data_IF_959650515065
#
_entry.id   IF_959650515065
#
_cell.length_a   1.000
_cell.length_b   1.000
_cell.length_c   1.000
_cell.angle_alpha   90.00
_cell.angle_beta   90.00
_cell.angle_gamma   90.00
#
_symmetry.space_group_name_H-M   'P 1'
#
loop_
_entity.id
_entity.type
_entity.pdbx_description
1 polymer ?
#
# COMPACT_ATOMS: atom_id res chain seq x y z
N UNK A 1 -22.19 -8.46 34.59
CA UNK A 1 -22.29 -9.38 33.71
C UNK A 1 -23.20 -8.71 32.25
N UNK A 2 -22.62 -8.06 31.58
CA UNK A 2 -23.21 -6.71 30.65
C UNK A 2 -22.57 -6.23 29.42
N UNK A 3 -20.84 -5.90 29.00
CA UNK A 3 -19.87 -5.83 28.38
C UNK A 3 -19.50 -7.27 26.75
N UNK A 4 -19.95 -8.65 27.66
CA UNK A 4 -19.61 -10.15 27.03
C UNK A 4 -20.34 -10.66 26.24
N UNK A 5 -21.57 -10.12 26.37
CA UNK A 5 -23.19 -10.47 25.82
C UNK A 5 -23.37 -9.20 24.70
N UNK A 6 -22.69 -8.02 24.99
CA UNK A 6 -23.19 -6.97 23.54
C UNK A 6 -22.07 -7.13 22.39
N UNK A 7 -20.68 -7.66 22.96
CA UNK A 7 -19.62 -8.34 21.93
C UNK A 7 -19.94 -9.13 20.96
N UNK A 8 -20.71 -10.22 21.70
CA UNK A 8 -21.14 -11.37 21.31
C UNK A 8 -22.23 -11.02 20.17
N UNK A 9 -23.18 -10.73 20.84
CA UNK A 9 -24.55 -9.82 19.72
C UNK A 9 -23.53 -8.81 18.45
N UNK A 10 -22.80 -8.05 18.55
CA UNK A 10 -22.43 -7.18 17.18
C UNK A 10 -21.41 -8.35 16.68
N UNK A 11 -20.80 -9.51 17.48
CA UNK A 11 -20.04 -10.56 16.14
C UNK A 11 -21.29 -11.43 15.62
N UNK A 12 -22.08 -11.86 16.14
CA UNK A 12 -22.92 -12.46 15.32
C UNK A 12 -23.62 -11.47 14.15
N UNK A 13 -23.80 -10.27 14.28
CA UNK A 13 -24.86 -9.53 13.54
C UNK A 13 -23.70 -9.25 12.33
N UNK A 14 -21.99 -9.11 12.90
CA UNK A 14 -21.34 -8.67 11.92
C UNK A 14 -20.98 -9.87 10.56
N UNK A 15 -20.93 -11.53 11.13
CA UNK A 15 -20.75 -12.66 10.32
C UNK A 15 -22.18 -12.30 9.60
N UNK A 16 -23.32 -12.52 10.11
CA UNK A 16 -24.67 -11.96 9.15
C UNK A 16 -24.57 -11.53 8.22
N UNK A 17 -24.13 -10.07 8.47
CA UNK A 17 -23.87 -8.74 7.41
C UNK A 17 -22.91 -9.25 6.36
N UNK A 18 -21.66 -9.77 6.83
CA UNK A 18 -20.69 -10.85 6.06
C UNK A 18 -21.15 -11.76 5.10
N UNK A 19 -21.78 -12.82 5.65
CA UNK A 19 -22.19 -13.65 4.55
C UNK A 19 -23.45 -13.23 4.28
N UNK A 20 -24.51 -12.19 3.76
CA UNK A 20 -25.41 -11.62 3.15
C UNK A 20 -24.32 -10.73 2.17
N UNK A 21 -23.32 -10.23 2.39
CA UNK A 21 -22.51 -9.23 0.96
C UNK A 21 -21.97 -10.82 -0.15
N UNK A 22 -21.76 -11.55 0.97
CA UNK A 22 -20.83 -12.79 0.03
C UNK A 22 -21.83 -12.89 -1.00
N UNK A 23 -23.06 -13.14 -0.97
CA UNK A 23 -24.20 -13.74 -1.67
C UNK A 23 -24.51 -13.01 -2.70
N UNK A 24 -24.91 -11.44 -2.22
CA UNK A 24 -25.11 -10.49 -3.12
C UNK A 24 -23.43 -10.72 -4.28
N UNK A 25 -22.72 -10.32 -3.81
CA UNK A 25 -21.32 -10.19 -4.65
C UNK A 25 -21.38 -11.37 -5.97
N UNK A 26 -21.39 -13.02 -5.31
CA UNK A 26 -22.14 -13.75 -5.82
C UNK A 26 -22.80 -13.72 -7.28
N UNK A 27 -24.38 -13.06 -6.47
CA UNK A 27 -25.36 -12.94 -7.87
C UNK A 27 -24.99 -12.00 -8.52
N UNK A 28 -23.95 -10.90 -8.33
CA UNK A 28 -23.50 -9.92 -9.42
C UNK A 28 -22.13 -10.26 -10.14
N UNK A 29 -21.55 -11.27 -9.67
CA UNK A 29 -20.85 -11.74 -10.46
C UNK A 29 -21.41 -12.78 -11.79
N UNK A 30 -22.08 -13.40 -11.07
CA UNK A 30 -23.11 -14.09 -12.08
C UNK A 30 -23.83 -13.49 -13.08
N UNK A 31 -24.36 -12.24 -13.10
CA UNK A 31 -25.02 -11.30 -14.00
C UNK A 31 -23.82 -10.68 -14.83
N UNK A 32 -22.74 -10.56 -14.24
CA UNK A 32 -21.46 -10.08 -15.00
C UNK A 32 -21.13 -11.56 -15.99
N UNK A 33 -21.24 -12.36 -15.71
CA UNK A 33 -20.61 -13.84 -16.46
C UNK A 33 -21.78 -14.01 -17.54
N UNK A 34 -23.19 -13.66 -16.96
CA UNK A 34 -24.50 -14.06 -18.29
C UNK A 34 -24.42 -12.98 -19.37
N UNK A 35 -23.50 -11.24 -19.53
CA UNK A 35 -23.41 -9.84 -20.07
C UNK A 35 -22.11 -10.02 -20.77
N UNK A 36 -21.04 -11.68 -20.54
CA UNK A 36 -20.19 -11.55 -21.29
C UNK A 36 -18.96 -11.00 -20.91
N UNK A 37 -19.01 -10.61 -19.32
CA UNK A 37 -17.62 -10.04 -18.56
C UNK A 37 -17.06 -10.24 -17.90
N UNK A 38 -15.97 -11.14 -18.11
CA UNK A 38 -15.54 -11.98 -17.16
C UNK A 38 -14.33 -11.08 -16.31
N UNK A 39 -14.75 -11.24 -14.87
CA UNK A 39 -14.04 -10.40 -13.85
C UNK A 39 -13.28 -11.10 -13.09
N UNK A 40 -11.63 -10.44 -13.03
CA UNK A 40 -10.64 -11.02 -12.46
C UNK A 40 -11.45 -11.88 -11.24
N UNK A 41 -10.61 -12.82 -10.93
CA UNK A 41 -10.92 -14.00 -9.81
C UNK A 41 -10.18 -13.73 -8.74
N UNK A 42 -10.43 -12.40 -8.37
CA UNK A 42 -9.80 -12.58 -7.05
C UNK A 42 -10.26 -12.90 -5.98
N UNK A 43 -9.18 -13.87 -5.38
CA UNK A 43 -9.99 -14.30 -3.94
C UNK A 43 -10.53 -13.56 -2.84
N UNK A 44 -11.79 -13.89 -2.71
CA UNK A 44 -12.64 -12.88 -1.66
C UNK A 44 -11.54 -13.41 -0.03
N UNK A 45 -11.22 -12.62 0.20
CA UNK A 45 -10.18 -12.52 1.53
C UNK A 45 -11.27 -12.06 2.80
N UNK A 46 -12.30 -13.00 2.78
CA UNK A 46 -13.20 -13.35 3.79
C UNK A 46 -13.01 -12.98 5.28
N UNK A 47 -11.88 -13.06 5.65
CA UNK A 47 -11.30 -12.85 7.23
C UNK A 47 -9.29 -11.97 6.60
N UNK A 48 -9.27 -11.34 7.32
CA UNK A 48 -7.82 -11.67 7.29
C UNK A 48 -7.17 -11.88 8.67
N UNK A 49 -6.93 -13.31 8.29
CA UNK A 49 -6.37 -14.33 9.69
C UNK A 49 -4.99 -13.66 9.17
N UNK A 50 -4.71 -12.94 8.90
CA UNK A 50 -3.41 -12.10 9.25
C UNK A 50 -2.90 -12.31 10.80
N UNK A 51 -2.17 -13.28 11.44
CA UNK A 51 -1.65 -12.91 12.56
C UNK A 51 -0.62 -12.19 12.20
N UNK A 52 -1.04 -11.42 13.32
CA UNK A 52 0.57 -10.34 14.04
C UNK A 52 1.27 -10.72 13.71
N UNK A 53 2.72 -10.24 12.55
CA UNK A 53 3.77 -10.76 12.79
C UNK A 53 4.12 -10.92 14.06
N UNK A 54 5.23 -12.10 14.36
CA UNK A 54 6.28 -11.77 15.32
C UNK A 54 7.06 -10.94 14.90
N UNK A 55 7.27 -9.73 15.34
CA UNK A 55 8.13 -8.97 15.24
C UNK A 55 8.95 -9.09 16.39
N UNK A 56 10.54 -8.62 15.97
CA UNK A 56 11.44 -9.08 17.08
C UNK A 56 11.64 -7.86 17.58
N UNK A 57 12.24 -7.21 18.77
CA UNK A 57 12.52 -6.68 19.96
C UNK A 57 11.90 -4.98 19.88
N UNK A 58 13.14 -4.96 18.63
CA UNK A 58 13.70 -3.80 18.30
C UNK A 58 12.52 -3.47 17.20
N UNK A 59 11.91 -4.03 16.53
CA UNK A 59 10.55 -3.89 15.10
C UNK A 59 9.62 -3.87 16.34
N UNK A 60 9.43 -4.65 17.21
CA UNK A 60 8.12 -4.14 18.32
C UNK A 60 7.89 -3.32 18.65
N UNK A 61 9.09 -2.38 19.54
CA UNK A 61 9.32 -0.98 19.63
C UNK A 61 9.29 0.34 18.83
N UNK A 62 9.75 -0.13 17.63
CA UNK A 62 9.28 0.85 16.69
C UNK A 62 7.80 0.75 16.27
N UNK A 63 7.10 -0.42 16.39
CA UNK A 63 5.96 -0.25 15.92
C UNK A 63 5.23 0.48 16.90
N UNK A 64 5.59 -0.01 18.49
CA UNK A 64 4.87 0.43 19.13
C UNK A 64 4.62 2.17 19.07
N UNK A 65 5.68 2.76 18.98
CA UNK A 65 6.08 4.43 18.64
C UNK A 65 5.36 4.52 17.78
N UNK A 66 5.46 3.93 16.90
CA UNK A 66 4.53 4.77 15.16
C UNK A 66 3.28 4.53 15.43
N UNK A 67 2.65 3.21 15.85
CA UNK A 67 0.98 3.55 17.00
C UNK A 67 0.99 4.80 17.42
N UNK A 68 1.73 4.61 18.18
CA UNK A 68 1.01 5.83 19.30
C UNK A 68 1.52 7.12 18.47
N UNK A 69 2.01 8.01 17.88
CA UNK A 69 2.23 9.15 17.25
C UNK A 69 1.26 9.20 16.12
N UNK A 70 0.80 8.03 15.25
CA UNK A 70 0.03 7.76 14.31
C UNK A 70 -1.51 8.00 14.85
N UNK A 71 -1.86 6.90 16.17
CA UNK A 71 -3.11 7.74 16.44
C UNK A 71 -3.34 8.64 16.79
N UNK A 72 -2.34 9.39 17.58
CA UNK A 72 -2.62 11.18 17.78
C UNK A 72 -2.79 11.80 16.48
N UNK A 73 -2.63 11.50 15.31
CA UNK A 73 -2.43 12.11 14.11
C UNK A 73 -3.94 11.42 13.45
N UNK A 74 -4.65 10.35 13.81
CA UNK A 74 -6.45 10.23 13.87
C UNK A 74 -6.09 8.83 12.81
N UNK A 75 -5.21 8.25 13.52
CA UNK A 75 -5.67 6.83 12.43
C UNK A 75 -5.52 5.87 13.80
N UNK A 76 -5.76 4.71 12.90
CA UNK A 76 -6.75 3.38 13.76
C UNK A 76 -6.21 2.37 12.91
N UNK A 77 -6.79 0.79 13.22
CA UNK A 77 -6.71 -0.27 12.62
C UNK A 77 -5.56 -0.39 12.19
N UNK A 78 -4.50 -0.73 13.07
CA UNK A 78 -3.26 -0.65 12.36
C UNK A 78 -2.61 -2.53 11.92
N UNK A 79 -1.85 -2.45 11.02
CA UNK A 79 -1.21 -3.60 10.85
C UNK A 79 -0.32 -3.76 10.13
N UNK A 80 0.94 -3.84 10.76
CA UNK A 80 2.04 -4.56 10.36
C UNK A 80 2.02 -4.80 8.99
N UNK A 81 2.62 -4.34 7.83
CA UNK A 81 2.96 -4.57 6.32
C UNK A 81 4.51 -5.27 6.87
N UNK A 82 5.44 -4.49 6.74
CA UNK A 82 6.79 -5.01 6.03
C UNK A 82 7.88 -4.07 7.14
N UNK A 83 9.12 -4.44 6.89
CA UNK A 83 9.88 -3.65 7.23
C UNK A 83 11.07 -3.08 5.33
N UNK A 84 10.95 -1.83 5.75
CA UNK A 84 12.16 -1.32 4.75
C UNK A 84 13.61 -1.12 5.25
N UNK A 85 14.50 -0.63 4.20
CA UNK A 85 15.95 -0.53 4.68
C UNK A 85 15.80 0.49 5.77
N UNK A 86 15.13 1.40 6.15
CA UNK A 86 15.36 2.63 7.26
C UNK A 86 13.98 2.98 8.10
N UNK A 87 13.29 1.69 8.10
CA UNK A 87 11.66 2.08 8.77
C UNK A 87 10.80 0.75 8.50
N UNK A 88 9.76 1.67 9.09
CA UNK A 88 8.59 0.31 9.08
C UNK A 88 7.89 0.74 8.23
N UNK A 89 6.48 -0.31 7.18
CA UNK A 89 5.38 0.12 6.70
C UNK A 89 3.75 -0.50 7.46
N UNK A 90 3.33 0.48 7.89
CA UNK A 90 2.46 -0.15 8.54
C UNK A 90 0.88 -0.11 7.34
N UNK A 91 -0.42 -1.05 7.39
CA UNK A 91 -1.52 -0.61 7.42
C UNK A 91 -1.97 -0.19 8.24
N UNK A 92 -2.84 1.58 7.93
CA UNK A 92 -3.38 2.37 8.99
C UNK A 92 -4.56 2.93 8.31
N UNK A 93 -5.94 2.83 9.12
CA UNK A 93 -7.13 3.11 8.76
C UNK A 93 -7.25 4.98 8.86
N UNK A 94 -7.15 5.51 8.00
CA UNK A 94 -7.66 7.14 8.66
C UNK A 94 -9.35 7.19 9.10
N UNK A 95 -9.02 7.61 10.47
CA UNK A 95 -10.73 7.57 11.34
C UNK A 95 -11.58 8.47 10.88
N UNK A 96 -10.85 10.02 10.18
CA UNK A 96 -12.22 10.53 9.47
C UNK A 96 -12.70 10.55 8.31
N UNK A 97 -11.90 9.43 6.97
CA UNK A 97 -12.11 9.28 5.69
C UNK A 97 -12.66 7.76 5.63
N UNK A 98 -12.31 6.91 6.69
CA UNK A 98 -12.75 5.74 6.74
C UNK A 98 -11.73 4.93 5.37
N UNK A 99 -10.87 5.73 5.46
CA UNK A 99 -10.04 4.92 4.20
C UNK A 99 -8.20 3.97 4.61
N UNK A 100 -8.28 3.17 3.72
CA UNK A 100 -6.72 2.53 4.36
C UNK A 100 -5.49 3.39 3.14
N UNK A 101 -4.49 3.05 4.42
CA UNK A 101 -3.31 3.48 3.28
C UNK A 101 -1.94 2.61 4.29
N UNK A 102 -1.23 2.65 3.23
CA UNK A 102 0.33 2.21 3.54
C UNK A 102 1.17 3.02 4.39
N UNK A 103 1.93 3.02 5.41
CA UNK A 103 2.36 4.23 6.17
C UNK A 103 3.45 3.54 6.76
N UNK A 104 4.58 4.47 5.39
CA UNK A 104 5.85 3.99 5.90
C UNK A 104 6.43 5.34 7.01
N UNK A 105 6.86 4.64 8.10
CA UNK A 105 7.35 5.35 9.28
C UNK A 105 9.33 5.28 9.02
N UNK A 106 10.15 6.31 8.71
CA UNK A 106 11.30 6.56 9.18
C UNK A 106 11.73 6.96 10.38
N UNK A 107 12.74 6.76 10.95
CA UNK A 107 13.32 7.27 12.38
C UNK A 107 14.26 8.07 11.72
N UNK A 108 13.94 9.13 11.89
CA UNK A 108 15.28 10.57 11.50
C UNK A 108 15.55 11.26 12.57
N UNK A 109 14.79 10.78 13.70
CA UNK A 109 15.11 11.25 15.17
C UNK A 109 15.35 10.09 16.31
N UNK A 110 16.16 10.53 16.66
CA UNK A 110 16.66 9.52 18.24
C UNK A 110 15.50 10.12 19.07
N UNK A 111 15.65 9.11 20.27
CA UNK A 111 15.01 9.60 21.54
C UNK A 111 14.69 10.79 22.32
N UNK A 112 15.87 11.67 21.91
CA UNK A 112 16.35 13.04 22.64
C UNK A 112 15.88 13.76 21.54
N UNK A 113 15.26 13.85 20.13
CA UNK A 113 14.65 14.94 19.03
C UNK A 113 15.93 14.93 18.17
N UNK A 114 16.87 14.25 18.13
CA UNK A 114 18.44 14.98 17.68
C UNK A 114 18.20 13.90 15.92
N UNK A 115 18.45 14.83 14.99
CA UNK A 115 17.81 14.70 13.14
C UNK A 115 18.49 14.31 12.94
N UNK A 116 18.24 12.86 12.82
CA UNK A 116 19.69 12.34 11.42
C UNK A 116 19.78 13.17 9.99
N UNK A 117 20.53 13.89 9.76
CA UNK A 117 20.44 14.35 8.51
C UNK A 117 20.90 13.60 6.99
N UNK A 118 21.60 12.86 7.21
CA UNK A 118 21.54 12.02 6.25
C UNK A 118 20.19 11.13 5.59
N UNK A 119 19.09 10.54 7.42
CA UNK A 119 18.52 10.14 6.75
C UNK A 119 17.18 10.78 6.46
N UNK A 120 17.19 11.77 7.06
CA UNK A 120 16.61 12.78 6.60
C UNK A 120 16.41 13.30 5.56
N UNK A 121 17.90 13.51 4.83
CA UNK A 121 18.09 13.79 3.36
C UNK A 121 17.49 12.39 2.59
N UNK A 122 17.28 11.21 2.92
CA UNK A 122 17.12 10.31 2.41
C UNK A 122 15.79 10.23 1.86
N UNK A 123 14.93 10.81 2.48
CA UNK A 123 13.58 10.68 2.85
C UNK A 123 13.03 11.33 2.08
N UNK A 124 13.52 12.95 1.99
CA UNK A 124 13.34 14.31 1.23
C UNK A 124 12.97 13.66 -0.36
N UNK A 125 14.86 12.61 -0.81
CA UNK A 125 15.08 12.77 -2.10
C UNK A 125 14.04 11.35 -2.42
N UNK A 126 13.62 10.59 -1.42
CA UNK A 126 12.28 9.62 -1.78
C UNK A 126 10.69 10.02 -1.83
N UNK A 127 10.41 11.62 -0.86
CA UNK A 127 8.98 12.47 -1.72
C UNK A 127 9.46 13.11 -2.81
N UNK A 128 10.39 13.31 -3.03
CA UNK A 128 10.93 13.91 -4.58
C UNK A 128 10.84 12.81 -5.96
N UNK A 129 11.03 11.82 -5.47
CA UNK A 129 11.06 10.96 -6.58
C UNK A 129 9.74 10.20 -6.85
N UNK A 130 9.02 10.43 -5.27
CA UNK A 130 7.17 9.75 -5.58
C UNK A 130 6.49 11.30 -6.01
N UNK A 131 6.88 12.23 -5.72
CA UNK A 131 5.90 13.76 -6.28
C UNK A 131 5.79 13.37 -7.79
N UNK A 132 7.33 13.02 -8.52
CA UNK A 132 7.62 13.11 -9.74
C UNK A 132 6.81 11.64 -10.70
N UNK A 133 6.54 10.93 -9.88
CA UNK A 133 5.74 9.55 -10.37
C UNK A 133 4.09 9.41 -10.09
N UNK A 134 3.36 10.44 -9.25
CA UNK A 134 2.35 10.63 -8.74
C UNK A 134 1.23 10.32 -9.93
N UNK A 135 1.24 10.63 -11.02
CA UNK A 135 0.22 10.10 -12.16
C UNK A 135 0.72 8.92 -12.99
N UNK A 136 1.45 8.17 -12.40
CA UNK A 136 1.78 6.58 -13.08
C UNK A 136 1.02 6.07 -12.19
N UNK A 137 0.20 5.14 -13.45
CA UNK A 137 -0.72 4.10 -12.40
C UNK A 137 -0.09 2.59 -12.22
N UNK A 138 1.48 2.61 -12.25
CA UNK A 138 2.36 1.65 -11.91
C UNK A 138 2.57 2.07 -10.79
N UNK A 139 2.71 3.25 -10.04
CA UNK A 139 3.51 3.36 -9.01
C UNK A 139 2.80 4.06 -7.62
N UNK A 140 2.93 3.64 -6.74
CA UNK A 140 2.09 3.93 -5.61
C UNK A 140 2.16 5.39 -5.32
N UNK A 141 0.66 6.22 -5.40
CA UNK A 141 0.88 7.45 -5.36
C UNK A 141 1.08 7.80 -3.67
N UNK A 142 1.75 8.94 -3.41
CA UNK A 142 2.27 9.75 -2.30
C UNK A 142 1.29 10.57 -1.86
N UNK A 143 0.03 10.14 -0.71
CA UNK A 143 -1.16 11.18 -0.30
C UNK A 143 -0.76 12.18 0.37
N UNK A 144 0.08 12.13 1.65
CA UNK A 144 0.62 12.72 2.32
C UNK A 144 1.68 12.42 2.99
N UNK A 145 2.83 13.35 2.98
CA UNK A 145 3.70 13.70 4.04
C UNK A 145 3.11 14.08 5.39
N UNK A 146 3.98 13.48 6.63
CA UNK A 146 3.92 14.72 7.79
C UNK A 146 5.24 14.07 8.77
N UNK A 147 5.72 14.67 9.66
CA UNK A 147 6.41 14.69 10.81
C UNK A 147 6.19 14.30 12.13
N UNK A 148 6.17 13.07 12.69
CA UNK A 148 5.73 12.81 14.18
C UNK A 148 7.47 13.16 15.02
N UNK A 149 7.03 12.50 16.34
CA UNK A 149 8.53 13.16 17.44
C UNK A 149 9.50 12.66 17.40
N UNK A 150 9.48 11.17 16.48
CA UNK A 150 11.20 10.30 16.09
C UNK A 150 10.68 10.16 14.51
N UNK A 151 9.49 10.09 13.58
CA UNK A 151 9.57 9.60 12.79
C UNK A 151 8.86 10.66 11.50
N UNK A 152 9.93 10.32 9.99
CA UNK A 152 8.94 11.37 8.70
C UNK A 152 8.10 9.93 8.46
N UNK A 153 6.78 9.94 8.45
CA UNK A 153 5.27 9.25 7.85
C UNK A 153 5.24 9.61 5.92
N UNK A 154 5.20 9.11 5.16
CA UNK A 154 5.08 8.65 4.33
C UNK A 154 3.55 8.22 3.97
N UNK A 155 2.74 9.41 3.71
CA UNK A 155 1.15 8.50 3.40
C UNK A 155 0.87 7.57 2.14
N UNK A 156 0.88 6.52 1.56
CA UNK A 156 0.48 6.01 0.55
C UNK A 156 -0.60 5.36 0.24
N UNK A 157 -0.91 5.14 -0.96
CA UNK A 157 -2.04 4.49 -1.15
C UNK A 157 -1.74 2.52 -1.05
N UNK A 158 -2.58 2.40 -0.75
CA UNK A 158 -3.08 0.92 -0.34
C UNK A 158 -3.20 -0.20 -1.66
N UNK A 159 -1.90 -0.59 -2.55
CA UNK A 159 -1.76 -1.52 -3.39
C UNK A 159 -2.86 -3.23 -3.04
N UNK A 160 -3.99 -3.07 -3.33
CA UNK A 160 -4.79 -3.98 -3.13
C UNK A 160 -4.95 -5.51 -3.77
N UNK A 161 -3.23 -5.88 -3.74
CA UNK A 161 -2.66 -7.28 -4.55
C UNK A 161 -2.94 -8.85 -3.90
N UNK A 162 -3.05 -9.82 -4.62
CA UNK A 162 -3.42 -10.70 -4.36
C UNK A 162 -1.88 -11.33 -3.56
N UNK A 163 -2.28 -12.17 -2.12
CA UNK A 163 -1.48 -12.46 -1.27
C UNK A 163 0.61 -12.75 -1.08
N UNK A 164 0.96 -11.67 -1.79
CA UNK A 164 2.75 -11.45 -1.93
C UNK A 164 2.69 -9.98 -1.38
N UNK A 165 2.80 -10.54 0.38
CA UNK A 165 3.08 -9.38 1.16
C UNK A 165 4.53 -8.62 0.55
N UNK A 166 5.18 -9.60 -0.17
CA UNK A 166 6.30 -9.20 -0.66
C UNK A 166 6.38 -7.77 -1.85
N UNK A 167 5.24 -7.64 -2.75
CA UNK A 167 5.51 -6.55 -3.29
C UNK A 167 5.33 -5.23 -3.48
N UNK A 168 4.63 -5.12 -1.58
CA UNK A 168 4.52 -3.46 -1.51
C UNK A 168 5.70 -3.49 -1.09
N UNK A 169 6.81 -4.03 -0.28
CA UNK A 169 7.97 -3.55 0.08
C UNK A 169 8.99 -3.46 -1.23
N UNK A 170 8.47 -4.11 -2.48
CA UNK A 170 9.39 -3.58 -3.37
C UNK A 170 8.97 -2.25 -3.76
N UNK A 171 8.23 -2.07 -3.71
CA UNK A 171 7.68 -0.54 -4.21
C UNK A 171 8.22 1.25 -3.36
N UNK A 172 8.29 0.19 -2.10
CA UNK A 172 8.72 1.80 -0.90
C UNK A 172 10.52 1.70 -1.01
N UNK A 173 10.87 0.40 -1.27
CA UNK A 173 12.54 0.20 -1.33
C UNK A 173 12.83 1.14 -2.60
N UNK A 174 13.93 1.97 -2.08
CA UNK A 174 14.72 2.99 -3.19
C UNK A 174 14.85 2.44 -4.59
N UNK A 175 16.04 1.07 -4.30
CA UNK A 175 16.42 0.89 -5.15
C UNK A 175 15.63 -0.25 -6.44
N UNK A 176 14.31 -0.40 -5.67
CA UNK A 176 13.53 -1.37 -6.77
C UNK A 176 12.61 -0.06 -7.63
N UNK A 177 12.06 1.18 -6.88
CA UNK A 177 11.56 2.11 -7.62
C UNK A 177 12.81 2.28 -8.74
N UNK A 178 14.16 3.07 -8.28
CA UNK A 178 14.98 3.47 -9.40
C UNK A 178 15.54 1.94 -10.22
N UNK A 179 15.26 0.65 -10.21
CA UNK A 179 15.24 0.14 -11.12
C UNK A 179 13.53 -0.33 -12.16
N UNK A 180 12.63 -0.09 -11.82
CA UNK A 180 11.50 -0.14 -12.40
C UNK A 180 11.42 1.34 -12.84
N UNK A 181 12.09 2.55 -12.81
CA UNK A 181 12.18 3.68 -13.15
C UNK A 181 12.77 3.48 -14.23
N UNK A 182 13.99 3.28 -13.76
CA UNK A 182 15.80 3.14 -14.99
C UNK A 182 14.83 1.94 -16.28
N UNK A 183 14.14 0.79 -15.58
CA UNK A 183 13.78 -0.22 -17.16
C UNK A 183 12.70 0.60 -17.73
N UNK A 184 11.97 1.30 -17.48
CA UNK A 184 10.79 2.09 -18.01
C UNK A 184 11.49 3.26 -19.29
N UNK A 185 12.61 4.02 -18.31
CA UNK A 185 12.99 4.57 -19.08
C UNK A 185 13.94 4.14 -20.17
N UNK A 186 14.64 3.27 -20.22
CA UNK A 186 15.53 2.16 -20.76
C UNK A 186 14.02 2.16 -22.25
N UNK A 187 12.43 1.31 -21.87
CA UNK A 187 11.89 1.15 -22.53
C UNK A 187 10.96 2.43 -23.74
N UNK A 188 10.68 3.59 -22.76
CA UNK A 188 10.81 4.80 -23.42
C UNK A 188 11.59 5.14 -24.88
N UNK A 189 12.71 5.21 -24.31
CA UNK A 189 14.19 5.45 -24.86
C UNK A 189 14.20 4.54 -26.47
N UNK A 190 13.85 3.05 -25.88
CA UNK A 190 14.42 2.02 -26.70
C UNK A 190 12.69 2.01 -27.89
N UNK A 191 11.87 2.45 -27.51
CA UNK A 191 10.40 2.68 -28.83
C UNK A 191 10.73 4.02 -29.35
N UNK A 192 11.68 4.62 -29.35
CA UNK A 192 11.75 5.80 -30.81
C UNK A 192 12.85 5.48 -31.51
N UNK A 193 13.72 4.14 -31.37
CA UNK A 193 14.69 3.87 -32.10
C UNK A 193 13.92 2.54 -32.70
N UNK A 194 13.18 2.48 -33.19
CA UNK A 194 12.19 1.32 -34.40
C UNK A 194 12.17 2.30 -35.65
N UNK A 195 12.76 1.83 -36.83
CA UNK A 195 12.09 3.06 -38.05
C UNK A 195 11.03 2.48 -38.57
N UNK A 196 10.25 3.09 -38.91
CA UNK A 196 8.97 2.97 -40.12
C UNK A 196 8.71 1.39 -40.15
N UNK A 197 7.48 0.84 -40.73
CA UNK A 197 7.07 0.74 -41.34
C UNK A 197 6.93 0.52 -43.10
N UNK A 198 8.00 -0.27 -43.34
CA UNK A 198 7.96 -0.55 -45.66
C UNK A 198 6.51 -0.75 -45.51
N UNK A 199 5.51 0.47 -45.94
CA UNK A 199 4.13 -0.29 -46.38
C UNK A 199 5.18 -0.88 -47.64
N UNK A 200 4.62 -1.76 -48.57
CA UNK A 200 4.76 -2.66 -49.68
C UNK A 200 3.58 -1.42 -50.73
N UNK A 201 3.78 -1.11 -51.62
CA UNK A 201 2.55 -0.85 -52.73
C UNK A 201 3.27 -1.85 -53.99
N UNK A 202 2.42 -2.56 -54.30
CA UNK A 202 2.15 -3.52 -55.18
C UNK A 202 0.97 -3.38 -55.87
N UNK A 203 0.80 -2.70 -57.47
CA UNK A 203 -0.30 -3.25 -58.01
C UNK A 203 0.09 -2.04 -59.29
N UNK A 204 0.79 -2.66 -60.55
CA UNK A 204 -0.18 -2.75 -61.59
C UNK A 204 -0.85 -1.40 -61.92
N UNK A 205 -0.26 -1.00 -63.28
CA UNK A 205 -0.13 -1.71 -64.85
C UNK A 205 1.20 -0.85 -65.51
#
# INVERSE_FOLDING_TARGET
MNKISQNLVGYQEAKYKLALHLQKRKKIKELYRMKGVQMLDKPELIISDIQEPKLKPYQALIYQTMKSELSKKGYSDFRFLGQGVQGLVLLAKDSKTNMRYAIKGVQVRDPQGNLDEDLNNRVKQEVEILKKCRDSPYVVSLIDQFEGQQFSYLVLTECQGTNNTHFFFKLINQTALLKVFNAKLNAINNKELSPRFQKGTKTKD
#
